data_IF_448934547840
#
_entry.id   IF_448934547840
#
_cell.length_a   1.000
_cell.length_b   1.000
_cell.length_c   1.000
_cell.angle_alpha   90.00
_cell.angle_beta   90.00
_cell.angle_gamma   90.00
#
_symmetry.space_group_name_H-M   'P 1'
#
loop_
_entity.id
_entity.type
_entity.pdbx_description
1 polymer ?
#
# COMPACT_ATOMS: atom_id res chain seq x y z
N UNK A 1 3.34 -13.69 -24.43
CA UNK A 1 2.38 -13.24 -23.49
C UNK A 1 2.53 -12.21 -22.61
N UNK A 2 1.56 -11.42 -22.32
CA UNK A 2 1.87 -10.35 -21.31
C UNK A 2 1.21 -11.42 -19.76
N UNK A 3 1.82 -10.86 -18.52
CA UNK A 3 1.71 -11.24 -17.25
C UNK A 3 1.64 -10.27 -16.46
N UNK A 4 1.23 -10.50 -15.42
CA UNK A 4 0.85 -9.12 -14.55
C UNK A 4 2.38 -9.41 -13.76
N UNK A 5 3.65 -8.24 -13.88
CA UNK A 5 4.88 -8.65 -13.54
C UNK A 5 4.24 -7.64 -11.77
N UNK A 6 3.58 -7.15 -11.65
CA UNK A 6 3.37 -6.25 -10.03
C UNK A 6 2.19 -5.46 -9.70
N UNK A 7 1.50 -5.72 -8.48
CA UNK A 7 0.00 -4.81 -8.32
C UNK A 7 0.51 -4.11 -6.95
N UNK A 8 0.61 -2.88 -6.97
CA UNK A 8 0.83 -2.18 -6.36
C UNK A 8 -0.43 -1.43 -5.67
N UNK A 9 -1.36 -1.41 -4.36
CA UNK A 9 -2.01 -1.05 -3.75
C UNK A 9 -2.04 0.09 -2.53
N UNK A 10 -2.18 1.31 -2.91
CA UNK A 10 -2.77 2.12 -1.95
C UNK A 10 -3.64 2.65 -1.18
N UNK A 11 -3.88 2.31 0.04
CA UNK A 11 -4.83 2.28 0.95
C UNK A 11 -4.73 3.96 1.45
N UNK A 12 -6.02 4.36 2.08
CA UNK A 12 -5.99 5.93 1.97
C UNK A 12 -7.03 6.10 2.71
N UNK A 13 -7.62 6.39 4.16
CA UNK A 13 -8.45 6.96 4.81
C UNK A 13 -8.33 7.86 5.40
N UNK A 14 -9.53 8.70 5.96
CA UNK A 14 -9.43 9.45 7.51
C UNK A 14 -9.22 8.48 8.90
N UNK A 15 -9.56 7.71 8.75
CA UNK A 15 -9.91 6.78 10.06
C UNK A 15 -8.56 5.90 10.47
N UNK A 16 -7.93 5.80 11.33
CA UNK A 16 -7.05 5.22 11.47
C UNK A 16 -7.58 3.49 11.80
N UNK A 17 -8.70 3.58 12.60
CA UNK A 17 -9.20 1.87 13.28
C UNK A 17 -9.41 0.88 11.57
N UNK A 18 -10.45 1.89 10.90
CA UNK A 18 -10.59 1.65 9.50
C UNK A 18 -9.11 0.85 8.98
N UNK A 19 -8.08 1.27 8.77
CA UNK A 19 -7.14 1.05 8.12
C UNK A 19 -6.87 -0.44 8.83
N UNK A 20 -6.63 -0.29 10.22
CA UNK A 20 -6.12 -0.90 10.77
C UNK A 20 -6.83 -2.61 10.72
N UNK A 21 -8.01 -2.61 10.70
CA UNK A 21 -9.31 -3.62 10.14
C UNK A 21 -9.09 -4.12 9.35
N UNK A 22 -8.90 -3.25 7.87
CA UNK A 22 -9.13 -3.34 6.38
C UNK A 22 -7.78 -4.59 6.43
N UNK A 23 -6.39 -3.85 6.45
CA UNK A 23 -5.48 -4.84 6.63
C UNK A 23 -5.40 -5.75 7.42
N UNK A 24 -5.82 -6.06 8.51
CA UNK A 24 -6.36 -7.45 9.41
C UNK A 24 -7.22 -8.32 8.27
N UNK A 25 -8.02 -8.08 7.80
CA UNK A 25 -9.13 -8.73 6.78
C UNK A 25 -8.30 -8.89 5.64
N UNK A 26 -7.77 -8.68 4.94
CA UNK A 26 -6.87 -8.03 3.86
C UNK A 26 -5.54 -9.88 4.11
N UNK A 27 -5.00 -9.14 5.33
CA UNK A 27 -4.04 -10.49 5.40
C UNK A 27 -4.78 -12.03 5.89
N UNK A 28 -5.73 -11.82 6.52
CA UNK A 28 -6.76 -12.84 6.83
C UNK A 28 -7.27 -13.28 5.46
N UNK A 29 -7.77 -12.79 4.31
CA UNK A 29 -8.04 -13.22 2.92
C UNK A 29 -7.07 -13.95 2.31
N UNK A 30 -5.61 -12.88 2.12
CA UNK A 30 -4.77 -13.63 1.57
C UNK A 30 -4.15 -15.15 2.05
N UNK A 31 -4.58 -15.56 3.60
CA UNK A 31 -4.37 -16.71 3.98
C UNK A 31 -5.29 -17.56 3.81
N UNK A 32 -6.23 -17.09 3.97
CA UNK A 32 -7.31 -18.14 3.13
C UNK A 32 -7.05 -18.23 1.17
N UNK A 33 -6.74 -17.31 1.14
CA UNK A 33 -6.67 -17.61 -0.41
C UNK A 33 -5.35 -18.94 -0.61
N UNK A 34 -4.36 -18.75 0.01
CA UNK A 34 -2.98 -19.16 0.36
C UNK A 34 -3.62 -20.95 0.35
N UNK A 35 -4.48 -21.09 1.78
CA UNK A 35 -5.07 -22.38 1.78
C UNK A 35 -5.81 -23.37 0.99
N UNK A 36 -6.68 -22.17 0.04
CA UNK A 36 -6.94 -23.18 -1.28
C UNK A 36 -6.29 -23.09 -2.59
N UNK A 37 -4.64 -23.22 -2.30
CA UNK A 37 -3.73 -23.19 -2.95
C UNK A 37 -3.86 -22.19 -4.15
N UNK A 38 -4.25 -21.18 -4.24
CA UNK A 38 -3.98 -19.74 -4.95
C UNK A 38 -2.79 -19.29 -4.76
N UNK A 39 -2.18 -18.76 -6.18
CA UNK A 39 -0.79 -17.96 -5.97
C UNK A 39 -1.38 -16.53 -5.89
N UNK A 40 -1.14 -16.15 -4.95
CA UNK A 40 -1.40 -14.72 -4.28
C UNK A 40 0.14 -13.95 -5.05
N UNK A 41 1.38 -14.41 -5.05
CA UNK A 41 2.33 -13.79 -5.30
C UNK A 41 2.91 -13.69 -3.89
N UNK A 42 3.87 -12.59 -4.08
CA UNK A 42 4.77 -12.54 -3.35
C UNK A 42 4.02 -11.22 -2.48
N UNK A 43 3.83 -11.01 -1.15
CA UNK A 43 3.36 -9.84 -0.53
C UNK A 43 4.07 -8.78 0.05
N UNK A 44 4.16 -7.69 -0.04
CA UNK A 44 5.39 -6.46 0.55
C UNK A 44 4.16 -5.63 1.02
N UNK A 45 4.05 -5.72 2.40
CA UNK A 45 3.56 -4.07 3.31
C UNK A 45 4.68 -3.35 3.64
N UNK A 46 4.02 -2.21 3.08
CA UNK A 46 5.14 -0.64 3.18
C UNK A 46 4.07 0.05 4.58
N UNK A 47 4.71 0.33 5.36
CA UNK A 47 3.98 2.02 5.88
C UNK A 47 4.08 2.94 5.20
N UNK A 48 3.05 3.86 4.71
CA UNK A 48 3.31 4.99 4.52
C UNK A 48 2.76 6.17 5.02
N UNK A 49 4.02 7.14 5.42
CA UNK A 49 3.66 8.39 6.56
C UNK A 49 2.17 8.85 6.24
N UNK A 50 1.39 9.03 7.33
CA UNK A 50 0.34 9.72 7.63
C UNK A 50 0.59 11.34 6.56
N UNK A 51 -0.49 11.49 6.00
CA UNK A 51 -0.45 13.17 5.93
C UNK A 51 -1.65 13.84 6.99
N UNK A 52 -1.05 15.41 7.35
CA UNK A 52 -1.97 15.64 8.08
C UNK A 52 -1.80 17.61 7.70
N UNK A 53 -3.22 17.59 7.23
CA UNK A 53 -3.88 19.09 6.62
C UNK A 53 -3.92 19.62 7.82
N UNK A 54 -3.46 21.20 7.68
CA UNK A 54 -3.91 22.16 9.15
C UNK A 54 -4.46 22.90 8.03
N UNK A 55 -5.87 23.50 8.58
CA UNK A 55 -6.65 24.57 8.08
C UNK A 55 -6.62 25.70 9.45
N UNK A 56 -6.19 26.99 8.68
CA UNK A 56 -6.50 27.62 10.10
C UNK A 56 -7.14 28.88 9.65
N UNK A 57 -8.79 29.46 10.16
CA UNK A 57 -9.66 30.17 9.81
C UNK A 57 -9.49 30.98 11.02
N UNK A 58 -9.94 33.05 10.65
CA UNK A 58 -10.98 33.31 12.03
C UNK A 58 -12.19 32.99 12.26
N UNK A 59 -12.65 32.96 13.41
CA UNK A 59 -13.41 32.72 14.06
C UNK A 59 -14.95 33.30 13.60
N UNK A 60 -14.38 34.80 13.82
CA UNK A 60 -15.53 35.66 12.83
C UNK A 60 -15.05 36.09 11.57
N UNK A 61 -16.25 35.99 10.66
CA UNK A 61 -15.89 36.92 9.59
C UNK A 61 -15.56 38.18 9.59
N UNK A 62 -16.05 39.44 11.05
CA UNK A 62 -15.54 40.53 10.93
C UNK A 62 -14.29 40.78 11.85
N UNK A 63 -13.63 41.98 11.63
CA UNK A 63 -12.40 42.38 12.46
C UNK A 63 -11.74 41.92 13.70
N UNK A 64 -11.80 40.39 13.60
CA UNK A 64 -11.37 39.80 14.84
C UNK A 64 -10.29 38.76 14.75
N UNK A 65 -9.10 39.34 14.50
CA UNK A 65 -7.78 38.93 14.40
C UNK A 65 -7.32 37.76 15.29
N UNK A 66 -7.37 38.20 16.25
CA UNK A 66 -7.33 37.23 17.92
C UNK A 66 -8.20 36.23 17.59
N UNK A 67 -9.26 35.76 17.07
CA UNK A 67 -9.86 34.46 17.18
C UNK A 67 -9.78 34.08 16.49
N UNK A 68 -8.81 32.90 16.45
CA UNK A 68 -8.15 31.97 15.57
C UNK A 68 -8.86 30.05 15.80
N UNK A 69 -8.90 29.72 15.07
CA UNK A 69 -9.76 28.40 14.98
C UNK A 69 -8.56 27.49 14.09
N UNK A 70 -8.16 26.09 14.46
CA UNK A 70 -7.31 25.67 13.88
C UNK A 70 -7.74 24.31 13.21
N UNK A 71 -8.28 23.34 12.30
CA UNK A 71 -8.67 21.97 11.90
C UNK A 71 -6.97 21.36 11.84
N UNK A 72 -7.30 19.99 11.83
CA UNK A 72 -6.53 19.27 11.57
C UNK A 72 -7.11 18.08 10.97
N UNK A 73 -6.69 17.45 9.57
CA UNK A 73 -7.33 16.46 8.70
C UNK A 73 -6.42 15.56 8.64
N UNK A 74 -6.58 14.45 9.01
CA UNK A 74 -5.28 13.32 9.21
C UNK A 74 -5.69 12.13 7.67
N UNK A 75 -4.53 12.14 7.26
CA UNK A 75 -5.20 11.15 6.32
C UNK A 75 -3.79 9.51 6.84
N UNK A 76 -4.63 8.72 6.86
CA UNK A 76 -3.91 7.80 7.30
C UNK A 76 -3.70 6.73 6.04
N UNK A 77 -2.13 6.33 5.61
CA UNK A 77 -1.95 5.52 4.26
C UNK A 77 -1.03 4.21 4.66
N UNK A 78 -1.36 3.19 4.03
CA UNK A 78 -0.82 2.20 3.88
C UNK A 78 -0.35 1.67 2.47
N UNK A 79 0.60 1.13 2.25
CA UNK A 79 0.78 0.54 0.65
C UNK A 79 1.19 -1.12 1.02
N UNK A 80 0.78 -1.96 -0.06
CA UNK A 80 0.53 -3.41 -0.25
C UNK A 80 0.90 -3.79 -1.53
N UNK A 81 2.26 -3.95 -1.91
CA UNK A 81 2.83 -4.31 -2.84
C UNK A 81 3.08 -6.11 -2.91
N UNK A 82 2.41 -6.13 -4.37
CA UNK A 82 2.61 -7.66 -4.82
C UNK A 82 3.26 -7.78 -6.26
N UNK A 83 4.00 -9.02 -5.86
CA UNK A 83 5.19 -9.43 -6.74
C UNK A 83 4.81 -10.83 -7.18
N UNK A 84 4.65 -10.44 -8.99
CA UNK A 84 4.49 -11.89 -10.05
C UNK A 84 3.13 -13.20 -9.09
N UNK A 85 2.05 -12.53 -9.01
CA UNK A 85 0.84 -12.70 -8.82
C UNK A 85 0.40 -13.48 -10.09
N UNK A 86 -0.15 -15.23 -10.03
CA UNK A 86 -0.38 -15.96 -10.57
C UNK A 86 -2.19 -15.77 -10.80
N UNK A 87 -2.94 -15.60 -9.56
CA UNK A 87 -4.57 -15.80 -9.40
C UNK A 87 -4.70 -13.95 -9.59
N UNK A 88 -4.52 -13.29 -10.14
CA UNK A 88 -4.99 -11.72 -10.80
C UNK A 88 -6.63 -11.69 -10.03
N UNK A 89 -7.63 -12.44 -10.27
CA UNK A 89 -9.00 -12.37 -9.95
C UNK A 89 -8.99 -12.37 -8.56
N UNK A 90 -8.23 -13.36 -8.05
CA UNK A 90 -8.31 -13.93 -6.19
C UNK A 90 -7.53 -12.59 -5.59
N UNK A 91 -6.55 -12.23 -6.18
CA UNK A 91 -5.81 -11.12 -5.14
C UNK A 91 -6.50 -9.84 -5.52
N UNK A 92 -7.39 -9.43 -6.41
CA UNK A 92 -7.62 -8.22 -6.46
C UNK A 92 -8.90 -8.56 -5.57
N UNK A 93 -10.14 -9.46 -5.51
CA UNK A 93 -10.94 -9.62 -4.81
C UNK A 93 -11.15 -9.87 -3.57
N UNK A 94 -10.01 -10.40 -3.29
CA UNK A 94 -9.38 -10.77 -1.64
C UNK A 94 -9.04 -9.40 -1.28
N UNK A 95 -8.71 -7.99 -1.67
CA UNK A 95 -8.49 -6.99 -1.19
C UNK A 95 -9.77 -6.12 -1.25
N UNK A 96 -10.37 -6.56 -2.67
CA UNK A 96 -11.86 -5.46 -2.76
C UNK A 96 -12.86 -6.01 -1.53
N UNK A 97 -12.91 -7.00 -1.80
CA UNK A 97 -13.95 -7.88 -0.55
C UNK A 97 -13.03 -7.60 1.11
N UNK A 98 -12.12 -7.03 1.19
CA UNK A 98 -11.83 -6.72 2.53
C UNK A 98 -11.83 -5.43 2.93
N UNK A 99 -12.40 -4.39 1.71
CA UNK A 99 -12.05 -2.86 1.94
C UNK A 99 -13.52 -2.51 3.22
N UNK A 100 -13.29 -1.53 4.04
CA UNK A 100 -14.10 -0.88 5.36
C UNK A 100 -14.78 0.46 4.25
N UNK A 101 -15.99 0.75 4.36
CA UNK A 101 -16.79 1.61 4.11
C UNK A 101 -15.71 3.33 3.39
N UNK A 102 -14.79 3.62 4.53
CA UNK A 102 -14.36 4.56 4.39
C UNK A 102 -12.65 4.68 4.27
N UNK A 103 -12.24 3.31 3.28
CA UNK A 103 -11.13 3.13 3.29
C UNK A 103 -11.02 3.35 1.45
N UNK A 104 -10.35 4.13 0.99
CA UNK A 104 -10.49 4.24 -0.91
C UNK A 104 -8.92 3.29 -1.10
N UNK A 105 -8.93 2.49 -2.01
CA UNK A 105 -8.32 1.51 -2.55
C UNK A 105 -7.79 2.07 -3.92
N UNK A 106 -6.32 2.49 -4.24
CA UNK A 106 -5.51 2.74 -5.71
C UNK A 106 -5.34 1.69 -6.09
N UNK A 107 -4.93 0.77 -6.90
CA UNK A 107 -4.68 -0.15 -7.55
C UNK A 107 -3.69 0.23 -8.53
N UNK A 108 -2.76 -0.02 -8.79
CA UNK A 108 -1.62 0.17 -10.48
C UNK A 108 -1.32 -1.00 -10.32
N UNK A 109 -1.32 -1.23 -11.59
CA UNK A 109 -1.28 -2.78 -12.18
C UNK A 109 0.12 -2.69 -13.21
N UNK A 110 0.96 -3.21 -12.95
CA UNK A 110 2.44 -3.25 -13.68
C UNK A 110 2.37 -4.71 -15.23
N UNK A 111 2.41 -4.66 -16.22
CA UNK A 111 2.14 -5.60 -16.65
C UNK A 111 3.69 -5.89 -17.34
N UNK A 112 4.03 -7.15 -17.50
CA UNK A 112 5.43 -7.29 -18.46
C UNK A 112 5.21 -8.14 -19.11
N UNK A 113 6.37 -8.07 -20.36
CA UNK A 113 6.48 -9.26 -21.63
C UNK A 113 7.36 -10.61 -20.99
N UNK A 114 6.50 -11.98 -20.97
CA UNK A 114 7.18 -13.11 -20.29
C UNK A 114 8.72 -13.09 -21.31
N UNK A 115 9.71 -12.71 -20.97
CA UNK A 115 10.98 -12.78 -21.73
C UNK A 115 11.81 -12.99 -20.29
N UNK A 116 11.71 -14.30 -19.87
CA UNK A 116 12.50 -14.70 -19.12
C UNK A 116 11.89 -14.19 -17.65
N UNK A 117 11.60 -15.09 -16.64
CA UNK A 117 11.50 -15.12 -14.99
C UNK A 117 11.98 -14.02 -14.51
N UNK A 118 11.06 -12.92 -13.67
CA UNK A 118 11.31 -11.91 -13.52
C UNK A 118 11.77 -11.69 -12.00
N UNK A 119 11.34 -13.00 -11.47
CA UNK A 119 11.69 -13.46 -9.82
C UNK A 119 13.28 -13.50 -9.79
N UNK A 120 14.14 -13.59 -10.59
CA UNK A 120 15.60 -13.30 -11.01
C UNK A 120 16.01 -11.72 -11.11
N UNK A 121 15.22 -11.32 -11.30
CA UNK A 121 15.59 -9.57 -11.63
C UNK A 121 15.96 -9.00 -10.06
N UNK A 122 14.38 -9.33 -9.01
CA UNK A 122 14.13 -8.88 -8.04
C UNK A 122 15.44 -8.75 -6.91
N UNK A 123 15.35 -10.53 -7.00
CA UNK A 123 16.47 -10.73 -5.79
C UNK A 123 18.01 -10.78 -6.39
N UNK A 124 18.19 -9.96 -7.48
CA UNK A 124 19.35 -9.32 -8.00
C UNK A 124 19.51 -7.85 -7.35
N UNK A 125 18.76 -6.81 -7.65
CA UNK A 125 18.52 -5.73 -7.00
C UNK A 125 18.41 -5.51 -5.54
N UNK A 126 18.10 -6.45 -5.11
CA UNK A 126 18.00 -6.83 -3.54
C UNK A 126 19.15 -6.79 -3.22
N UNK A 127 19.66 -8.39 -3.69
CA UNK A 127 21.53 -8.71 -3.66
C UNK A 127 22.38 -7.71 -3.87
N UNK A 128 21.94 -6.72 -4.84
CA UNK A 128 23.10 -5.79 -5.21
C UNK A 128 22.83 -4.91 -4.08
N UNK A 129 21.53 -4.32 -3.73
CA UNK A 129 21.77 -2.75 -2.73
C UNK A 129 22.14 -3.22 -1.03
N UNK A 130 21.89 -4.89 -1.12
CA UNK A 130 22.75 -5.15 0.21
C UNK A 130 23.77 -5.46 0.29
N UNK A 131 24.68 -5.40 -0.84
CA UNK A 131 26.22 -5.53 -1.21
C UNK A 131 26.83 -4.23 -1.34
N UNK A 132 26.15 -3.46 -1.62
CA UNK A 132 26.00 -1.52 -1.76
C UNK A 132 26.12 -1.15 -0.45
N UNK A 133 25.69 -1.69 0.54
CA UNK A 133 24.99 -0.90 1.95
C UNK A 133 25.82 -1.59 3.03
N UNK A 134 26.96 -2.95 2.23
CA UNK A 134 27.68 -3.60 3.45
C UNK A 134 29.08 -2.94 3.26
N UNK A 135 29.56 -2.63 2.28
CA UNK A 135 31.04 -2.19 1.69
C UNK A 135 31.07 -0.53 2.10
N UNK A 136 29.70 0.18 2.42
CA UNK A 136 29.26 1.09 3.28
C UNK A 136 29.81 1.34 4.73
N UNK A 137 29.66 0.09 5.03
CA UNK A 137 29.97 0.08 6.49
C UNK A 137 31.36 -0.82 7.11
N UNK A 138 31.99 -0.95 5.76
CA UNK A 138 33.00 -1.47 5.96
C UNK A 138 34.19 -0.67 5.96
N UNK A 139 34.19 0.67 6.09
CA UNK A 139 35.03 2.01 6.03
C UNK A 139 34.77 2.95 7.17
#
# INVERSE_FOLDING_TARGET
MYSLRSLSVSLTTPLKHELSRTLAEIKKSFQIAKQQEKSVGIVEYAYSPRKRYRVTYLKSRFKHRYAIRHYVFEQYNYKINIYDPQDVDVTISSILGSLSPSVHANCTFSWGFNSQSSVSSYKTEENIIKRLISNVRSQ
#
